data_IF_263422756900
#
_entry.id   IF_263422756900
#
_cell.length_a   1.000
_cell.length_b   1.000
_cell.length_c   1.000
_cell.angle_alpha   90.00
_cell.angle_beta   90.00
_cell.angle_gamma   90.00
#
_symmetry.space_group_name_H-M   'P 1'
#
loop_
_entity.id
_entity.type
_entity.pdbx_description
1 polymer ?
#
# COMPACT_ATOMS: atom_id res chain seq x y z
N UNK A 1 -20.35 4.91 13.86
CA UNK A 1 -19.03 4.77 13.50
C UNK A 1 -18.61 3.59 12.40
N UNK A 2 -18.22 3.33 11.93
CA UNK A 2 -17.45 2.37 10.85
C UNK A 2 -16.03 2.21 11.75
N UNK A 3 -15.56 1.07 11.76
CA UNK A 3 -14.77 0.18 12.14
C UNK A 3 -13.99 0.77 10.66
N UNK A 4 -12.48 1.03 10.92
CA UNK A 4 -11.38 1.44 10.01
C UNK A 4 -10.18 -0.16 9.97
N UNK A 5 -9.67 -0.95 8.95
CA UNK A 5 -8.89 -1.62 9.09
C UNK A 5 -7.85 -1.38 7.85
N UNK A 6 -6.63 -0.83 8.13
CA UNK A 6 -5.40 -0.77 7.02
C UNK A 6 -4.14 -2.03 7.16
N UNK A 7 -4.11 -2.43 6.12
CA UNK A 7 -3.42 -3.27 5.70
C UNK A 7 -2.05 -2.94 5.18
N UNK A 8 -0.95 -3.22 5.48
CA UNK A 8 0.49 -2.83 4.70
C UNK A 8 0.90 -4.13 4.50
N UNK A 9 1.13 -4.09 2.76
CA UNK A 9 1.66 -5.38 1.99
C UNK A 9 3.13 -4.89 1.64
N UNK A 10 4.11 -5.39 2.06
CA UNK A 10 5.32 -5.67 1.71
C UNK A 10 5.64 -6.43 0.29
N UNK A 11 6.97 -5.16 -0.61
CA UNK A 11 6.73 -5.54 -2.26
C UNK A 11 5.48 -6.09 -2.95
N UNK A 12 4.34 -5.23 -2.28
CA UNK A 12 2.64 -5.75 -3.18
C UNK A 12 2.70 -4.43 -4.18
N UNK A 13 4.26 -4.30 -5.10
CA UNK A 13 4.10 -3.23 -6.14
C UNK A 13 2.80 -3.28 -7.25
N UNK A 14 2.35 -2.45 -7.69
CA UNK A 14 1.22 -2.79 -9.07
C UNK A 14 1.19 -3.51 -9.85
N UNK A 15 2.72 -3.97 -10.60
CA UNK A 15 3.28 -4.49 -11.31
C UNK A 15 2.84 -6.06 -11.29
N UNK A 16 3.06 -6.26 -9.66
CA UNK A 16 2.55 -7.57 -9.09
C UNK A 16 1.22 -8.01 -8.79
N UNK A 17 0.46 -6.88 -8.53
CA UNK A 17 -0.91 -7.36 -8.16
C UNK A 17 -1.88 -7.08 -8.99
N UNK A 18 -1.61 -6.36 -10.74
CA UNK A 18 -2.28 -6.13 -11.79
C UNK A 18 -2.31 -7.49 -12.47
N UNK A 19 -0.82 -8.44 -12.80
CA UNK A 19 -0.64 -9.38 -13.35
C UNK A 19 -1.72 -10.34 -12.52
N UNK A 20 -1.61 -10.41 -11.12
CA UNK A 20 -2.03 -11.19 -10.41
C UNK A 20 -3.76 -10.92 -10.93
N UNK A 21 -4.47 -9.96 -10.91
CA UNK A 21 -5.69 -9.66 -11.40
C UNK A 21 -6.19 -10.25 -12.43
N UNK A 22 -5.18 -9.62 -13.48
CA UNK A 22 -5.80 -10.03 -15.01
C UNK A 22 -5.96 -11.84 -14.79
N UNK A 23 -4.81 -12.12 -14.43
CA UNK A 23 -4.76 -13.76 -14.06
C UNK A 23 -5.88 -14.35 -13.09
N UNK A 24 -7.07 -13.28 -12.91
CA UNK A 24 -7.94 -13.95 -12.15
C UNK A 24 -7.91 -14.25 -10.53
N UNK A 25 -6.13 -14.78 -10.19
CA UNK A 25 -5.69 -14.68 -8.90
C UNK A 25 -6.00 -13.76 -7.69
N UNK A 26 -6.76 -12.92 -7.93
CA UNK A 26 -7.03 -11.86 -6.59
C UNK A 26 -8.51 -10.80 -6.48
N UNK A 27 -9.20 -12.05 -6.67
CA UNK A 27 -10.46 -11.62 -6.68
C UNK A 27 -10.92 -10.34 -5.70
N UNK A 28 -10.41 -10.11 -4.34
CA UNK A 28 -10.76 -9.21 -3.53
C UNK A 28 -10.03 -8.05 -4.65
N UNK A 29 -8.21 -7.98 -4.68
CA UNK A 29 -8.33 -6.77 -5.07
C UNK A 29 -8.82 -6.45 -6.36
N UNK A 30 -9.23 -7.17 -7.30
CA UNK A 30 -10.20 -6.30 -8.48
C UNK A 30 -11.00 -5.70 -7.98
N UNK A 31 -11.96 -6.50 -6.83
CA UNK A 31 -12.96 -5.82 -6.62
C UNK A 31 -13.07 -4.19 -5.74
N UNK A 32 -11.87 -4.36 -4.90
CA UNK A 32 -11.30 -3.46 -3.95
C UNK A 32 -10.87 -1.96 -5.38
N UNK A 33 -10.64 -2.47 -6.54
CA UNK A 33 -10.06 -1.68 -7.42
C UNK A 33 -11.08 -1.32 -8.09
N UNK A 34 -11.98 -2.05 -8.49
CA UNK A 34 -13.40 -1.31 -9.50
C UNK A 34 -13.97 -1.10 -8.19
N UNK A 35 -14.32 -0.89 -7.52
CA UNK A 35 -14.92 -0.03 -6.10
C UNK A 35 -14.78 0.81 -5.45
N UNK A 36 -13.22 1.01 -5.61
CA UNK A 36 -12.55 2.05 -5.08
C UNK A 36 -11.22 2.73 -5.52
N UNK A 37 -10.87 3.35 -4.67
CA UNK A 37 -9.96 3.85 -5.60
C UNK A 37 -8.23 3.33 -5.41
N UNK A 38 -7.72 3.59 -6.18
CA UNK A 38 -5.86 2.96 -6.29
C UNK A 38 -5.13 3.90 -7.16
N UNK A 39 -3.95 4.04 -6.71
CA UNK A 39 -2.65 4.72 -7.68
C UNK A 39 -1.62 4.48 -7.31
N UNK A 40 -0.74 5.00 -7.79
CA UNK A 40 1.11 4.45 -7.22
C UNK A 40 0.89 5.63 -6.29
N UNK A 41 1.81 5.57 -5.27
CA UNK A 41 2.30 6.47 -4.18
C UNK A 41 3.83 6.66 -3.93
N UNK A 42 4.42 7.65 -3.37
CA UNK A 42 6.07 7.77 -3.80
C UNK A 42 5.86 7.05 -2.41
N UNK A 43 7.52 6.70 -2.22
CA UNK A 43 7.64 5.90 -0.89
C UNK A 43 8.22 7.17 -0.54
N UNK A 44 9.35 7.00 1.09
CA UNK A 44 9.81 7.41 1.85
C UNK A 44 10.96 7.65 0.63
N UNK A 45 11.96 8.90 1.43
CA UNK A 45 13.65 8.98 1.10
C UNK A 45 14.24 8.62 2.28
N UNK A 46 15.23 7.33 2.55
CA UNK A 46 15.20 6.59 1.06
C UNK A 46 14.37 5.67 1.42
N UNK A 47 14.24 4.99 0.40
CA UNK A 47 12.79 3.75 -0.32
C UNK A 47 12.75 2.40 0.32
N UNK A 48 13.11 2.47 1.83
CA UNK A 48 13.61 1.39 2.61
C UNK A 48 12.46 1.16 3.18
N UNK A 49 11.72 -0.62 3.77
CA UNK A 49 10.85 -1.00 4.74
C UNK A 49 10.67 -0.26 5.74
N UNK A 50 11.93 -0.12 6.84
CA UNK A 50 12.58 0.74 8.06
C UNK A 50 11.70 2.36 8.64
N UNK A 51 11.94 2.52 6.99
CA UNK A 51 11.25 4.25 6.96
C UNK A 51 10.02 4.32 6.79
N UNK A 52 9.48 3.54 5.55
CA UNK A 52 8.39 3.37 5.61
C UNK A 52 7.44 3.09 6.14
N UNK A 53 7.60 2.03 6.86
CA UNK A 53 6.74 1.39 7.95
C UNK A 53 6.36 2.66 9.20
N UNK A 54 7.79 2.75 10.01
CA UNK A 54 7.02 4.80 10.87
C UNK A 54 6.97 5.32 10.03
N UNK A 55 7.27 6.16 9.00
CA UNK A 55 6.29 7.05 7.98
C UNK A 55 4.60 6.60 7.96
N UNK A 56 4.23 5.57 7.66
CA UNK A 56 3.09 5.32 7.85
C UNK A 56 2.08 5.27 8.65
N UNK A 57 3.10 4.82 9.84
CA UNK A 57 2.35 4.82 10.92
C UNK A 57 2.04 6.22 11.37
N UNK A 58 2.67 6.74 11.85
CA UNK A 58 2.97 7.88 12.56
C UNK A 58 2.73 9.23 11.58
N UNK A 59 2.48 8.90 9.69
CA UNK A 59 1.88 10.17 9.22
C UNK A 59 2.76 11.03 9.18
N UNK A 60 4.03 10.85 9.46
CA UNK A 60 5.24 11.87 9.19
C UNK A 60 6.00 11.51 8.47
N UNK A 61 7.09 12.46 8.31
CA UNK A 61 8.13 12.30 7.14
C UNK A 61 9.65 11.37 7.97
N UNK A 62 10.59 10.64 7.25
CA UNK A 62 11.01 9.59 8.07
C UNK A 62 12.38 10.92 8.74
N UNK A 63 12.11 12.13 8.94
CA UNK A 63 13.46 12.87 9.39
C UNK A 63 12.47 13.08 10.74
N UNK A 64 11.67 12.85 11.11
CA UNK A 64 10.78 12.80 12.47
C UNK A 64 10.21 11.83 12.94
N UNK A 65 10.53 10.43 12.41
CA UNK A 65 10.56 9.44 12.87
C UNK A 65 11.42 8.77 13.86
N UNK A 66 12.47 9.56 13.73
CA UNK A 66 13.56 9.10 14.91
C UNK A 66 14.53 9.01 13.90
#
# INVERSE_FOLDING_TARGET
MSKLCIIGLDGATFTVIDYLVEQKRLPNFSRLMDEGSHGTLLSTAPPLTWPAWASFFTGTNPGKTG
#
